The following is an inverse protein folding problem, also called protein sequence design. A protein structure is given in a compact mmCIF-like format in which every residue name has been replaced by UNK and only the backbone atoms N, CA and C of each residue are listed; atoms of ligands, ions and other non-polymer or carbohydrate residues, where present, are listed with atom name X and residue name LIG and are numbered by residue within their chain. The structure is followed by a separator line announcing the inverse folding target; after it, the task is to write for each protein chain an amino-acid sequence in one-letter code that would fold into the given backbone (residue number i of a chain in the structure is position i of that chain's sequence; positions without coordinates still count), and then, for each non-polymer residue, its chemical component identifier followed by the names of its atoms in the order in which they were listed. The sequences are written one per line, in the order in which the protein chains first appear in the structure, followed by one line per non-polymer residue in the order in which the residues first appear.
data_IF_919334551681
#
_entry.id   IF_919334551681
#
_cell.length_a   1.000
_cell.length_b   1.000
_cell.length_c   1.000
_cell.angle_alpha   90.00
_cell.angle_beta   90.00
_cell.angle_gamma   90.00
#
_symmetry.space_group_name_H-M   'P 1'
#
loop_
_entity.id
_entity.type
_entity.pdbx_description
1 polymer ?
#
# COMPACT_ATOMS: atom_id res chain seq x y z
N UNK A 1 -3.05 -1.79 -9.78
CA UNK A 1 -4.95 -1.41 -9.85
C UNK A 1 -5.66 -2.17 -8.82
N UNK A 2 -6.74 -1.86 -8.56
CA UNK A 2 -7.32 -2.16 -7.33
C UNK A 2 -8.90 -2.13 -7.74
N UNK A 3 -9.63 -2.91 -7.38
CA UNK A 3 -10.99 -2.81 -7.45
C UNK A 3 -11.77 -3.11 -6.33
N UNK A 4 -12.64 -2.35 -5.87
CA UNK A 4 -14.01 -2.10 -4.61
C UNK A 4 -15.29 -2.60 -4.99
N UNK A 5 -16.63 -2.85 -4.02
CA UNK A 5 -18.00 -2.47 -4.41
C UNK A 5 -18.53 -1.29 -4.56
N UNK A 6 -17.62 -0.10 -4.05
CA UNK A 6 -18.23 1.15 -4.09
C UNK A 6 -17.35 2.42 -3.95
N UNK A 7 -17.70 3.24 -4.88
CA UNK A 7 -16.82 4.62 -4.84
C UNK A 7 -16.32 4.92 -3.76
N UNK A 8 -17.15 5.13 -2.80
CA UNK A 8 -16.51 5.43 -1.33
C UNK A 8 -15.69 4.79 -0.26
N UNK A 9 -15.61 3.36 -0.59
CA UNK A 9 -14.72 2.30 0.03
C UNK A 9 -13.42 2.17 -0.60
N UNK A 10 -13.40 2.30 -2.31
CA UNK A 10 -12.53 3.00 -2.88
C UNK A 10 -11.52 4.30 -2.67
N UNK A 11 -12.46 5.11 -2.16
CA UNK A 11 -11.42 6.54 -1.46
C UNK A 11 -11.21 5.66 -0.40
N UNK A 12 -11.49 5.35 0.21
CA UNK A 12 -11.27 4.58 1.88
C UNK A 12 -10.07 4.38 2.15
N UNK A 13 -9.76 3.19 0.94
CA UNK A 13 -8.82 2.16 0.79
C UNK A 13 -7.62 3.47 0.00
N UNK A 14 -7.84 3.77 -1.23
CA UNK A 14 -6.73 4.99 -1.64
C UNK A 14 -6.11 6.02 -0.99
N UNK A 15 -6.62 6.32 0.14
CA UNK A 15 -6.24 7.33 0.95
C UNK A 15 -5.15 6.74 2.14
N UNK A 16 -5.43 5.69 2.33
CA UNK A 16 -3.96 4.82 3.09
C UNK A 16 -3.07 5.04 2.39
N UNK A 17 -2.61 5.43 1.05
CA UNK A 17 -1.75 5.26 0.48
C UNK A 17 -0.89 7.12 0.21
N UNK A 18 -2.25 7.81 0.95
CA UNK A 18 -1.42 9.39 0.82
C UNK A 18 -0.61 9.85 1.32
N UNK A 19 0.03 9.06 2.71
CA UNK A 19 1.31 9.09 3.23
C UNK A 19 2.01 8.10 3.74
N UNK A 20 1.93 7.42 2.10
CA UNK A 20 2.78 6.29 2.16
C UNK A 20 4.06 6.45 1.35
N UNK A 21 5.34 6.02 2.12
CA UNK A 21 6.83 7.13 1.50
C UNK A 21 7.21 6.07 0.18
N UNK A 22 6.56 5.09 -0.08
CA UNK A 22 6.70 4.51 -1.70
C UNK A 22 6.18 4.65 -2.62
N UNK A 23 4.59 5.51 -1.78
CA UNK A 23 3.67 6.07 -2.85
C UNK A 23 4.35 7.36 -3.89
N UNK A 24 4.02 7.52 -5.09
CA UNK A 24 4.39 8.39 -5.98
C UNK A 24 3.15 9.16 -6.36
N UNK A 25 2.01 8.09 -6.88
CA UNK A 25 0.71 8.72 -7.31
C UNK A 25 -0.05 7.67 -6.98
N UNK A 26 -1.31 8.41 -6.12
CA UNK A 26 -2.74 7.36 -6.08
C UNK A 26 -3.99 8.14 -6.70
N UNK A 27 -4.32 7.64 -7.18
CA UNK A 27 -5.85 8.24 -7.70
C UNK A 27 -7.03 7.25 -7.51
N UNK A 28 -8.51 7.85 -7.77
CA UNK A 28 -9.33 7.09 -7.54
C UNK A 28 -10.49 7.20 -9.29
N UNK A 29 -10.77 6.52 -9.92
CA UNK A 29 -11.57 6.67 -11.01
C UNK A 29 -12.72 5.42 -10.40
N UNK A 30 -14.03 5.55 -10.51
CA UNK A 30 -15.14 4.75 -10.09
C UNK A 30 -15.11 4.01 -8.99
N UNK A 31 -15.02 2.62 -8.95
CA UNK A 31 -15.08 1.58 -7.91
C UNK A 31 -13.31 1.37 -8.12
N UNK A 32 -12.26 1.94 -9.30
CA UNK A 32 -11.10 1.54 -9.66
C UNK A 32 -10.12 2.36 -8.71
N UNK A 33 -9.02 2.36 -8.30
CA UNK A 33 -7.95 2.68 -8.06
C UNK A 33 -6.77 2.16 -8.47
N UNK A 34 -5.97 3.31 -8.59
CA UNK A 34 -4.52 3.19 -8.92
C UNK A 34 -3.45 3.88 -8.26
N UNK A 35 -2.54 2.91 -7.40
CA UNK A 35 -1.53 3.44 -6.95
C UNK A 35 -0.57 3.03 -8.03
N UNK A 36 0.46 4.23 -8.18
CA UNK A 36 2.09 3.67 -8.28
C UNK A 36 2.99 4.12 -7.29
N UNK A 37 3.67 3.06 -7.22
CA UNK A 37 5.10 2.61 -5.96
C UNK A 37 6.26 3.20 -6.87
N UNK A 38 7.37 3.57 -5.83
CA UNK A 38 8.64 3.51 -6.14
C UNK A 38 9.43 2.56 -4.93
N UNK A 39 9.23 1.05 -5.20
CA UNK A 39 9.82 0.34 -4.21
C UNK A 39 11.25 0.09 -4.19
N UNK A 40 12.19 -0.57 -3.17
CA UNK A 40 13.06 -1.40 -3.35
C UNK A 40 12.44 -2.65 -4.09
N UNK A 41 13.48 -3.15 -4.81
CA UNK A 41 13.04 -4.51 -4.93
C UNK A 41 13.21 -5.91 -3.69
N UNK A 42 13.45 -5.69 -2.87
CA UNK A 42 12.89 -6.78 -1.45
C UNK A 42 11.45 -6.27 -1.15
N UNK A 43 11.43 -5.29 -1.37
CA UNK A 43 9.78 -5.11 -0.93
C UNK A 43 8.58 -5.74 -1.78
N UNK A 44 9.31 -6.00 -2.99
CA UNK A 44 7.88 -6.86 -4.31
C UNK A 44 7.12 -7.33 -3.39
N UNK A 45 7.64 -8.25 -2.63
CA UNK A 45 6.77 -9.48 -2.13
C UNK A 45 5.51 -8.77 -1.31
N UNK A 46 5.49 -7.57 -0.94
CA UNK A 46 4.15 -6.99 -0.49
C UNK A 46 3.35 -7.03 -1.79
N UNK A 47 3.35 -5.99 -2.53
CA UNK A 47 2.73 -6.20 -3.55
C UNK A 47 1.87 -7.53 -4.08
N UNK A 48 2.76 -8.78 -4.32
CA UNK A 48 2.28 -9.73 -4.58
C UNK A 48 1.58 -10.26 -4.01
N UNK A 49 1.46 -10.25 -2.67
CA UNK A 49 0.35 -10.59 -1.47
C UNK A 49 -0.69 -10.22 -1.72
N UNK A 50 -0.84 -8.93 -1.96
CA UNK A 50 -2.20 -7.84 -2.29
C UNK A 50 -2.28 -8.37 -3.96
N UNK A 51 -1.88 -8.72 -4.19
CA UNK A 51 -2.28 -9.62 -5.86
C UNK A 51 -3.54 -11.05 -5.98
N UNK A 52 -2.01 -11.64 -4.54
CA UNK A 52 -2.94 -12.81 -4.31
C UNK A 52 -3.93 -13.20 -3.36
N UNK A 53 -4.10 -12.06 -2.62
CA UNK A 53 -5.15 -12.20 -1.65
C UNK A 53 -5.88 -10.70 -1.57
N UNK A 54 -6.10 -10.04 -2.74
CA UNK A 54 -6.51 -9.00 -2.33
C UNK A 54 -7.77 -8.48 -1.34
N UNK A 55 -8.68 -9.29 -1.11
CA UNK A 55 -9.96 -9.31 -0.01
C UNK A 55 -9.23 -9.42 1.38
N UNK A 56 -8.40 -10.08 1.56
CA UNK A 56 -7.66 -10.46 2.96
C UNK A 56 -6.72 -9.58 3.52
N UNK A 57 -5.93 -8.83 2.15
CA UNK A 57 -5.08 -7.62 2.55
C UNK A 57 -6.04 -6.55 2.75
N UNK A 58 -6.60 -5.98 1.84
CA UNK A 58 -6.72 -4.66 1.45
C UNK A 58 -8.35 -4.59 1.23
N UNK A 59 -9.20 -5.67 1.55
CA UNK A 59 -10.88 -5.36 0.92
C UNK A 59 -11.08 -5.20 0.25
N UNK A 60 -10.11 -5.60 -1.37
CA UNK A 60 -10.48 -5.33 -2.21
C UNK A 60 -11.11 -6.32 -3.38
N UNK A 61 -11.93 -6.15 -3.96
CA UNK A 61 -12.58 -7.51 -4.60
C UNK A 61 -11.49 -8.12 -6.11
N UNK A 62 -10.62 -7.23 -6.43
CA UNK A 62 -9.58 -7.62 -7.38
C UNK A 62 -8.46 -6.64 -7.12
N UNK A 63 -7.43 -7.03 -7.49
CA UNK A 63 -6.00 -6.31 -7.52
C UNK A 63 -4.99 -6.68 -8.37
N UNK A 64 -4.64 -6.01 -9.22
CA UNK A 64 -3.22 -6.30 -10.24
C UNK A 64 -2.09 -5.89 -10.31
N UNK A 65 -1.29 -6.47 -10.52
CA UNK A 65 -0.08 -5.49 -10.09
C UNK A 65 1.17 -5.40 -11.00
N UNK A 66 1.90 -4.88 -11.44
CA UNK A 66 2.22 -4.18 -12.91
C UNK A 66 3.61 -3.74 -12.22
N UNK A 67 5.19 -4.65 -12.72
CA UNK A 67 6.44 -4.06 -12.24
C UNK A 67 7.03 -3.75 -13.66
N UNK A 68 7.48 -2.38 -13.30
CA UNK A 68 7.92 -1.85 -14.38
C UNK A 68 9.64 -1.28 -13.81
N UNK A 69 10.43 -1.93 -15.11
CA UNK A 69 12.03 -1.13 -14.46
C UNK A 69 11.96 0.03 -15.51
N UNK A 70 11.27 0.62 -16.14
CA UNK A 70 11.55 1.87 -16.75
C UNK A 70 10.63 3.00 -16.35
N UNK A 71 10.23 3.12 -15.33
CA UNK A 71 9.20 4.18 -14.83
C UNK A 71 9.79 4.59 -13.82
N UNK A 72 10.36 5.62 -13.77
CA UNK A 72 11.01 6.44 -12.44
C UNK A 72 9.98 7.53 -11.64
N UNK A 73 9.82 7.95 -10.67
CA UNK A 73 8.93 8.79 -9.93
C UNK A 73 9.84 9.11 -8.65
N UNK A 74 9.54 10.65 -8.22
CA UNK A 74 10.30 10.71 -6.59
C UNK A 74 8.83 9.99 -5.73
N UNK A 75 9.10 9.53 -5.05
CA UNK A 75 7.99 8.86 -3.48
C UNK A 75 7.95 9.87 -2.77
N UNK A 76 6.87 10.16 -2.20
CA UNK A 76 6.22 11.10 -0.94
C UNK A 76 7.22 11.21 0.19
N UNK A 77 7.83 12.18 0.54
CA UNK A 77 8.25 12.20 2.33
C UNK A 77 7.68 11.12 3.43
N UNK A 78 8.39 10.49 3.94
CA UNK A 78 8.02 9.66 5.44
C UNK A 78 6.94 10.95 6.05
N UNK A 79 5.54 10.43 6.66
CA UNK A 79 5.13 11.03 7.54
C UNK A 79 5.34 9.96 8.47
N UNK A 80 5.40 10.47 9.64
CA UNK A 80 5.53 9.85 11.28
C UNK A 80 4.38 9.37 11.53
N UNK A 81 3.72 8.34 11.78
CA UNK A 81 2.21 7.93 11.95
C UNK A 81 2.42 7.13 13.38
N UNK A 82 1.25 7.50 14.21
CA UNK A 82 1.09 6.66 15.72
C UNK A 82 0.30 5.34 15.23
N UNK A 83 -0.43 5.29 14.03
CA UNK A 83 -1.06 4.12 13.86
C UNK A 83 -0.64 3.67 12.50
N UNK A 84 -0.81 2.25 12.04
CA UNK A 84 -0.40 1.67 10.90
C UNK A 84 -1.40 1.84 9.87
N UNK A 85 -0.96 2.37 8.49
CA UNK A 85 -1.80 2.51 7.36
C UNK A 85 -2.35 1.69 7.14
N UNK A 86 -2.39 -0.01 7.58
CA UNK A 86 -2.76 -1.08 7.27
C UNK A 86 -4.15 -2.04 8.11
N UNK A 87 -3.98 -1.07 9.04
CA UNK A 87 -4.88 -1.43 10.00
C UNK A 87 -4.61 -2.33 10.99
N UNK A 88 -3.34 -3.30 10.74
CA UNK A 88 -2.73 -4.37 11.13
C UNK A 88 -2.43 -4.14 12.82
N UNK A 89 -2.97 -5.06 13.69
CA UNK A 89 -2.16 -4.92 14.89
C UNK A 89 -0.82 -5.26 14.73
N UNK A 90 -0.23 -4.09 14.83
CA UNK A 90 1.53 -5.19 15.06
C UNK A 90 2.00 -5.60 15.40
N UNK A 91 1.20 -5.70 16.50
CA UNK A 91 1.86 -7.12 17.97
C UNK A 91 1.41 -8.27 17.24
N UNK A 92 0.86 -8.33 15.94
CA UNK A 92 0.39 -9.81 15.17
C UNK A 92 1.03 -9.89 14.40
N UNK A 93 1.72 -8.58 13.42
CA UNK A 93 2.67 -8.71 12.82
C UNK A 93 3.87 -9.89 12.76
N UNK A 94 4.11 -10.73 11.71
CA UNK A 94 4.67 -11.89 11.91
C UNK A 94 6.60 -10.93 11.66
N UNK A 95 6.77 -9.68 11.19
CA UNK A 95 7.50 -8.61 10.98
C UNK A 95 7.78 -8.05 12.18
N UNK A 96 6.81 -7.93 13.11
CA UNK A 96 6.94 -7.02 14.43
C UNK A 96 8.44 -7.60 15.09
N UNK A 97 9.07 -6.35 15.39
CA UNK A 97 10.23 -6.51 15.80
C UNK A 97 11.48 -6.99 15.01
N UNK A 98 10.76 -6.90 13.87
CA UNK A 98 12.39 -7.42 12.96
C UNK A 98 11.99 -6.73 12.12
N UNK A 99 13.09 -6.11 11.15
CA UNK A 99 13.55 -4.76 10.36
C UNK A 99 12.58 -4.75 9.41
N UNK A 100 11.13 -4.09 9.46
CA UNK A 100 10.61 -3.73 8.65
C UNK A 100 10.74 -2.37 7.39
N UNK A 101 12.21 -2.76 6.62
CA UNK A 101 12.44 -1.42 5.71
C UNK A 101 11.48 -0.70 5.32
N UNK A 102 10.22 -0.62 5.41
CA UNK A 102 9.36 0.35 5.16
C UNK A 102 8.37 0.39 5.96
N UNK A 103 7.91 -0.01 7.47
CA UNK A 103 6.89 0.37 7.85
C UNK A 103 6.75 1.92 7.94
N UNK A 104 5.84 2.66 8.12
CA UNK A 104 5.60 3.89 8.11
C UNK A 104 5.59 3.93 9.94
N UNK A 105 5.60 2.82 10.86
CA UNK A 105 5.81 3.43 12.16
C UNK A 105 7.14 2.79 12.86
N UNK A 106 7.66 3.74 12.50
CA UNK A 106 9.10 3.67 12.84
C UNK A 106 9.42 5.37 13.24
N UNK A 107 9.03 5.16 14.41
CA UNK A 107 10.00 6.14 15.44
C UNK A 107 8.89 6.30 17.11
N UNK A 108 9.68 6.00 17.74
CA UNK A 108 9.23 6.42 19.37
C UNK A 108 9.28 7.99 19.24
#
# INVERSE_FOLDING_TARGET
MGKTESVDKTEDICGLFDDCPYSVLNFVKDELMVVIFSLPEDHRWWLEEVEKRPEKTLGLSLAEIFFSEHMGGVSREAVKREETPYGTECERCKFYLKRCEGCPCIFG
#
